data_IF_445914067864
#
_entry.id   IF_445914067864
#
_cell.length_a   1.000
_cell.length_b   1.000
_cell.length_c   1.000
_cell.angle_alpha   90.00
_cell.angle_beta   90.00
_cell.angle_gamma   90.00
#
_symmetry.space_group_name_H-M   'P 1'
#
loop_
_entity.id
_entity.type
_entity.pdbx_description
1 polymer ?
#
# COMPACT_ATOMS: atom_id res chain seq x y z
N UNK A 1 7.14 57.33 -17.48
CA UNK A 1 6.16 57.77 -16.49
C UNK A 1 4.97 56.05 -16.81
N UNK A 2 5.37 55.14 -16.00
CA UNK A 2 4.74 54.01 -15.90
C UNK A 2 4.46 54.07 -14.88
N UNK A 3 2.30 53.63 -15.49
CA UNK A 3 1.58 53.71 -14.04
C UNK A 3 1.42 51.82 -14.13
N UNK A 4 1.00 51.35 -13.15
CA UNK A 4 -0.11 50.68 -12.26
C UNK A 4 0.80 49.12 -12.72
N UNK A 5 1.73 48.64 -11.49
CA UNK A 5 1.46 47.37 -11.51
C UNK A 5 0.04 47.04 -10.66
N UNK A 6 -0.36 45.94 -11.97
CA UNK A 6 -1.76 45.50 -11.42
C UNK A 6 -1.92 44.30 -10.41
N UNK A 7 -2.02 44.49 -8.80
CA UNK A 7 -2.08 43.45 -8.15
C UNK A 7 -3.29 42.33 -8.38
N UNK A 8 -2.45 41.14 -9.27
CA UNK A 8 -3.32 39.98 -9.31
C UNK A 8 -3.48 39.70 -7.82
N UNK A 9 -4.96 39.90 -7.13
CA UNK A 9 -5.61 39.26 -6.05
C UNK A 9 -5.32 37.71 -6.47
N UNK A 10 -4.40 37.34 -5.43
CA UNK A 10 -4.91 35.56 -5.60
C UNK A 10 -5.90 35.40 -5.02
N UNK A 11 -6.22 34.70 -6.03
CA UNK A 11 -7.63 34.01 -6.02
C UNK A 11 -7.65 32.81 -5.43
N UNK A 12 -7.39 32.59 -3.90
CA UNK A 12 -7.48 31.33 -3.79
C UNK A 12 -8.11 30.43 -3.93
N UNK A 13 -7.85 29.38 -4.65
CA UNK A 13 -9.06 28.54 -5.13
C UNK A 13 -9.44 27.73 -4.26
N UNK A 14 -10.84 27.54 -4.76
CA UNK A 14 -12.01 26.58 -3.36
C UNK A 14 -11.00 25.48 -3.24
N UNK A 15 -11.01 25.16 -2.04
CA UNK A 15 -10.88 23.95 -1.75
C UNK A 15 -11.36 22.63 -2.72
N UNK A 16 -12.92 22.73 -2.45
CA UNK A 16 -13.49 21.69 -3.11
C UNK A 16 -12.80 21.70 -5.08
N UNK A 17 -12.58 22.56 -5.40
CA UNK A 17 -11.81 22.36 -7.09
C UNK A 17 -10.43 22.19 -6.99
N UNK A 18 -9.79 21.97 -5.78
CA UNK A 18 -8.56 21.88 -5.93
C UNK A 18 -8.98 20.18 -5.34
N UNK A 19 -9.47 19.88 -4.87
CA UNK A 19 -9.47 17.86 -4.27
C UNK A 19 -9.89 17.86 -5.97
N UNK A 20 -11.24 18.27 -6.33
CA UNK A 20 -11.59 17.72 -7.69
C UNK A 20 -10.82 17.49 -8.72
N UNK A 21 -9.67 18.37 -8.93
CA UNK A 21 -8.47 18.33 -9.88
C UNK A 21 -7.45 17.74 -9.14
N UNK A 22 -7.43 17.35 -7.87
CA UNK A 22 -6.46 16.42 -7.18
C UNK A 22 -6.61 14.91 -7.56
N UNK A 23 -8.45 14.69 -7.12
CA UNK A 23 -8.82 13.04 -7.48
C UNK A 23 -8.57 12.48 -9.50
N UNK A 24 -8.97 13.91 -10.08
CA UNK A 24 -9.20 13.65 -11.63
C UNK A 24 -7.65 13.23 -11.86
N UNK A 25 -6.85 14.11 -11.55
CA UNK A 25 -5.13 13.96 -11.85
C UNK A 25 -4.96 12.29 -10.99
N UNK A 26 -5.15 11.58 -9.85
CA UNK A 26 -5.18 10.93 -9.40
C UNK A 26 -5.74 9.82 -9.96
N UNK A 27 -6.87 9.88 -10.89
CA UNK A 27 -7.54 8.29 -11.57
C UNK A 27 -6.99 8.82 -12.92
N UNK A 28 -6.39 9.94 -13.70
CA UNK A 28 -5.75 9.70 -14.75
C UNK A 28 -4.51 8.95 -15.08
N UNK A 29 -3.59 9.07 -13.87
CA UNK A 29 -2.63 8.21 -13.46
C UNK A 29 -2.93 6.46 -13.03
N UNK A 30 -3.83 6.23 -12.68
CA UNK A 30 -4.88 4.91 -12.15
C UNK A 30 -4.85 4.64 -13.59
N UNK A 31 -5.62 5.38 -14.54
CA UNK A 31 -5.90 4.62 -15.63
C UNK A 31 -4.85 4.15 -17.17
N UNK A 32 -3.91 5.30 -16.85
CA UNK A 32 -2.67 5.06 -17.72
C UNK A 32 -1.72 4.29 -16.95
N UNK A 33 -1.48 3.98 -16.04
CA UNK A 33 -1.15 2.90 -15.32
C UNK A 33 -1.70 0.89 -15.42
N UNK A 34 -3.21 1.49 -15.48
CA UNK A 34 -4.06 0.20 -16.16
C UNK A 34 -3.54 -0.26 -17.88
N UNK A 35 -3.49 0.87 -18.44
CA UNK A 35 -3.25 0.79 -19.66
C UNK A 35 -1.63 0.24 -19.90
N UNK A 36 -0.72 0.95 -19.23
CA UNK A 36 0.55 0.21 -19.39
C UNK A 36 0.42 -1.04 -18.77
N UNK A 37 0.29 -1.29 -17.79
CA UNK A 37 -0.23 -2.76 -17.45
C UNK A 37 -0.82 -3.74 -18.33
N UNK A 38 -1.57 -3.74 -19.34
CA UNK A 38 -2.43 -4.19 -20.16
C UNK A 38 -1.26 -4.69 -21.23
N UNK A 39 -0.59 -3.35 -21.85
CA UNK A 39 0.10 -3.11 -22.98
C UNK A 39 1.39 -3.78 -23.16
N UNK A 40 2.03 -4.35 -21.21
CA UNK A 40 3.17 -4.47 -21.07
C UNK A 40 3.65 -5.89 -21.82
N UNK A 41 5.24 -5.78 -22.58
CA UNK A 41 5.82 -6.42 -22.65
C UNK A 41 6.93 -7.44 -21.97
N UNK A 42 7.03 -6.83 -21.05
CA UNK A 42 8.47 -7.34 -20.36
C UNK A 42 7.86 -7.52 -18.73
N UNK A 43 7.92 -8.63 -17.72
CA UNK A 43 7.70 -8.53 -17.07
C UNK A 43 7.53 -7.73 -15.69
N UNK A 44 9.03 -7.02 -15.79
CA UNK A 44 9.34 -5.59 -15.30
C UNK A 44 8.14 -4.69 -15.47
N UNK A 45 8.26 -4.60 -17.19
CA UNK A 45 7.27 -3.29 -17.07
C UNK A 45 5.95 -3.66 -16.07
N UNK A 46 5.51 -4.87 -16.58
CA UNK A 46 4.29 -4.90 -15.65
C UNK A 46 4.04 -4.61 -14.36
N UNK A 47 4.96 -5.39 -13.72
CA UNK A 47 5.49 -5.15 -12.48
C UNK A 47 5.64 -3.48 -12.20
N UNK A 48 6.29 -2.74 -12.63
CA UNK A 48 6.56 -1.37 -12.74
C UNK A 48 4.74 -0.65 -12.63
N UNK A 49 4.30 -0.80 -13.41
CA UNK A 49 3.12 -0.16 -14.14
C UNK A 49 2.28 -0.93 -12.99
N UNK A 50 1.82 -2.20 -12.43
CA UNK A 50 1.69 -2.82 -10.91
C UNK A 50 1.46 -1.83 -10.03
N UNK A 51 2.73 -1.61 -9.61
CA UNK A 51 3.33 -0.68 -8.41
C UNK A 51 2.64 0.71 -8.99
N UNK A 52 2.78 1.56 -10.18
CA UNK A 52 2.10 2.82 -10.28
C UNK A 52 0.87 2.58 -9.85
N UNK A 53 -0.04 1.78 -10.36
CA UNK A 53 -1.60 1.51 -10.54
C UNK A 53 -2.13 1.42 -8.31
N UNK A 54 -1.01 0.80 -8.02
CA UNK A 54 -1.21 0.50 -6.66
C UNK A 54 -0.99 1.80 -5.73
N UNK A 55 -0.01 2.45 -6.47
CA UNK A 55 0.35 3.92 -5.81
C UNK A 55 -0.81 4.71 -5.74
N UNK A 56 -1.03 4.88 -7.23
CA UNK A 56 -2.51 5.81 -7.74
C UNK A 56 -3.60 5.25 -6.50
N UNK A 57 -3.84 4.11 -6.78
CA UNK A 57 -5.36 3.15 -5.92
C UNK A 57 -4.95 4.09 -4.36
N UNK A 58 -4.13 3.91 -3.71
CA UNK A 58 -3.60 4.48 -2.44
C UNK A 58 -3.68 5.84 -2.05
N UNK A 59 -3.26 6.66 -3.00
CA UNK A 59 -3.78 8.23 -3.11
C UNK A 59 -5.52 8.58 -3.15
N UNK A 60 -5.40 8.08 -3.87
CA UNK A 60 -6.97 8.00 -3.94
C UNK A 60 -8.09 7.85 -2.96
N UNK A 61 -7.49 6.52 -2.47
CA UNK A 61 -8.39 6.20 -1.00
C UNK A 61 -7.69 6.82 0.01
N UNK A 62 -6.53 7.44 -0.09
CA UNK A 62 -6.33 8.62 1.40
C UNK A 62 -7.08 9.59 1.05
N UNK A 63 -6.81 10.05 -0.41
CA UNK A 63 -8.20 11.36 -0.44
C UNK A 63 -9.25 11.05 0.03
N UNK A 64 -10.00 10.13 -0.13
CA UNK A 64 -11.69 9.82 0.03
C UNK A 64 -11.47 9.72 1.38
N UNK A 65 -10.30 9.11 2.18
CA UNK A 65 -10.55 9.01 3.40
C UNK A 65 -10.35 10.53 4.42
N UNK A 66 -9.25 11.12 4.06
CA UNK A 66 -8.86 12.65 4.43
C UNK A 66 -9.84 13.87 4.38
N UNK A 67 -10.41 13.85 2.94
CA UNK A 67 -11.45 14.35 2.74
C UNK A 67 -13.38 14.25 2.52
N UNK A 68 -13.32 12.89 3.59
CA UNK A 68 -14.43 12.49 3.59
C UNK A 68 -15.56 13.49 3.79
N UNK A 69 -15.73 14.13 5.20
CA UNK A 69 -17.36 15.29 4.89
C UNK A 69 -17.35 16.13 3.97
N UNK A 70 -16.61 16.42 2.73
CA UNK A 70 -16.66 17.14 1.70
C UNK A 70 -17.16 16.49 0.35
N UNK A 71 -17.08 14.74 0.77
CA UNK A 71 -17.28 14.00 -0.48
C UNK A 71 -18.72 13.01 -0.13
N UNK A 72 -19.27 12.87 -1.08
CA UNK A 72 -20.67 12.28 -0.75
C UNK A 72 -20.10 10.57 -0.23
N UNK A 73 -20.80 10.84 1.02
CA UNK A 73 -20.57 9.95 2.20
C UNK A 73 -20.98 8.38 1.73
N UNK A 74 -21.91 7.81 0.64
CA UNK A 74 -22.25 6.97 0.08
C UNK A 74 -20.94 6.45 -1.26
N UNK A 75 -20.71 7.12 -1.97
CA UNK A 75 -19.63 7.52 -2.92
C UNK A 75 -18.41 6.91 -2.17
N UNK A 76 -17.97 7.40 -1.32
CA UNK A 76 -16.83 7.20 -0.96
C UNK A 76 -16.87 6.09 -0.03
N UNK A 77 -17.92 5.42 1.21
CA UNK A 77 -17.85 4.14 1.49
C UNK A 77 -17.71 3.38 0.35
N UNK A 78 -18.83 3.30 -0.68
CA UNK A 78 -18.58 2.28 -1.58
C UNK A 78 -17.44 1.77 -2.46
N UNK A 79 -16.75 2.87 -2.58
CA UNK A 79 -15.51 2.80 -3.08
C UNK A 79 -13.96 3.00 -2.50
N UNK A 80 -13.87 2.82 -1.01
CA UNK A 80 -13.19 2.69 -0.55
C UNK A 80 -12.66 1.53 -0.03
N UNK A 81 -13.20 0.57 -0.35
CA UNK A 81 -13.37 -0.63 0.54
C UNK A 81 -12.42 -1.55 -1.47
N UNK A 82 -12.89 -1.05 -2.21
CA UNK A 82 -12.82 -1.67 -3.55
C UNK A 82 -11.34 -1.29 -3.73
N UNK A 83 -11.26 0.28 -3.76
CA UNK A 83 -9.45 0.41 -3.83
C UNK A 83 -8.39 0.06 -2.71
N UNK A 84 -8.93 -0.08 -1.22
CA UNK A 84 -8.18 -1.15 -0.35
C UNK A 84 -7.89 -2.63 -0.96
N UNK A 85 -8.95 -3.30 -1.68
CA UNK A 85 -8.92 -4.68 -2.12
C UNK A 85 -7.92 -4.75 -3.42
N UNK A 86 -7.93 -3.96 -4.56
CA UNK A 86 -7.05 -3.81 -5.56
C UNK A 86 -5.79 -3.61 -5.02
N UNK A 87 -5.76 -3.00 -4.29
CA UNK A 87 -4.17 -1.80 -3.64
C UNK A 87 -3.50 -3.69 -2.40
N UNK A 88 -4.30 -4.29 -2.07
CA UNK A 88 -3.91 -5.55 -0.99
C UNK A 88 -3.78 -6.83 -2.24
N UNK A 89 -4.38 -6.70 -3.12
CA UNK A 89 -4.27 -7.90 -4.11
C UNK A 89 -2.97 -7.87 -5.23
N UNK A 90 -2.86 -6.45 -5.66
CA UNK A 90 -1.29 -5.79 -6.11
C UNK A 90 -0.28 -6.04 -5.26
N UNK A 91 -0.42 -5.62 -3.99
CA UNK A 91 0.62 -6.18 -3.17
C UNK A 91 1.11 -7.60 -2.71
N UNK A 92 0.18 -7.79 -3.06
CA UNK A 92 0.42 -9.35 -2.54
C UNK A 92 1.25 -10.25 -3.32
N UNK A 93 1.23 -9.78 -5.27
CA UNK A 93 1.47 -10.19 -6.18
C UNK A 93 3.33 -9.72 -6.10
N UNK A 94 3.69 -8.87 -5.78
CA UNK A 94 4.57 -7.90 -5.50
C UNK A 94 5.24 -8.45 -4.41
N UNK A 95 5.42 -9.09 -3.36
CA UNK A 95 5.47 -9.51 -2.30
C UNK A 95 6.11 -11.30 -2.59
N UNK A 96 4.89 -12.01 -3.61
CA UNK A 96 4.68 -13.40 -4.05
C UNK A 96 6.48 -13.39 -5.12
N UNK A 97 6.45 -12.31 -5.89
CA UNK A 97 7.50 -12.01 -6.80
C UNK A 97 8.68 -11.95 -6.49
N UNK A 98 9.08 -11.27 -5.41
CA UNK A 98 10.07 -10.66 -4.04
C UNK A 98 10.70 -11.91 -3.81
N UNK A 99 9.78 -12.76 -3.34
CA UNK A 99 9.81 -14.15 -2.75
C UNK A 99 10.23 -15.28 -3.18
N UNK A 100 9.74 -15.59 -4.84
CA UNK A 100 10.33 -15.95 -5.60
C UNK A 100 12.02 -15.69 -6.26
N UNK A 101 12.20 -14.56 -6.38
CA UNK A 101 13.86 -14.14 -6.62
C UNK A 101 14.52 -14.30 -5.56
N UNK A 102 14.14 -14.27 -4.29
CA UNK A 102 15.03 -14.21 -2.90
C UNK A 102 14.86 -16.03 -2.74
N UNK A 103 14.12 -16.83 -3.10
CA UNK A 103 14.36 -18.37 -3.15
C UNK A 103 15.45 -18.88 -4.60
N UNK A 104 14.65 -18.24 -5.57
CA UNK A 104 15.92 -18.70 -6.34
C UNK A 104 17.47 -18.27 -6.40
N UNK A 105 17.53 -16.99 -5.55
CA UNK A 105 18.96 -16.78 -5.02
C UNK A 105 19.33 -17.77 -4.37
N UNK A 106 18.54 -17.80 -3.17
CA UNK A 106 19.17 -18.92 -2.17
C UNK A 106 19.08 -20.56 -2.62
N UNK A 107 18.49 -20.60 -3.50
CA UNK A 107 18.80 -22.13 -4.31
C UNK A 107 19.97 -22.03 -4.86
N UNK A 108 20.20 -21.23 -5.50
CA UNK A 108 22.09 -21.11 -6.72
C UNK A 108 22.49 -21.03 -6.12
N UNK A 109 22.49 -19.96 -4.69
CA UNK A 109 23.98 -19.98 -3.77
C UNK A 109 24.07 -21.67 -2.70
N UNK A 110 22.89 -22.46 -2.73
CA UNK A 110 23.01 -23.70 -1.81
C UNK A 110 23.77 -24.80 -3.01
N UNK A 111 23.15 -24.55 -4.59
CA UNK A 111 23.82 -25.65 -5.27
C UNK A 111 25.19 -25.29 -5.84
N UNK A 112 25.62 -24.15 -6.02
CA UNK A 112 26.79 -23.76 -6.34
C UNK A 112 28.21 -24.62 -5.11
N UNK A 113 29.39 -24.91 -5.73
CA UNK A 113 30.36 -25.48 -5.03
C UNK A 113 30.64 -24.96 -3.79
N UNK A 114 30.76 -25.50 -2.66
CA UNK A 114 31.02 -24.40 -1.08
C UNK A 114 31.80 -23.42 -1.31
N UNK A 115 31.91 -22.26 -1.93
CA UNK A 115 32.50 -21.33 -2.08
C UNK A 115 33.66 -21.37 -0.14
N UNK A 116 34.68 -21.64 -0.33
CA UNK A 116 35.55 -21.60 1.07
C UNK A 116 35.00 -20.43 1.70
N UNK A 117 34.36 -20.33 2.97
CA UNK A 117 33.86 -19.32 4.01
C UNK A 117 34.66 -18.70 4.20
N UNK A 118 34.99 -17.73 4.37
CA UNK A 118 35.98 -16.58 4.78
C UNK A 118 35.20 -16.60 6.13
N UNK A 119 36.07 -16.26 7.62
CA UNK A 119 35.59 -16.26 8.91
C UNK A 119 35.03 -15.06 8.79
N UNK A 120 33.34 -15.02 9.51
CA UNK A 120 32.78 -14.26 9.65
C UNK A 120 33.27 -12.96 10.44
N UNK A 121 33.40 -11.67 9.69
CA UNK A 121 33.83 -10.90 10.33
C UNK A 121 32.31 -10.28 11.26
N UNK A 122 32.53 -10.31 12.81
CA UNK A 122 32.11 -9.76 14.01
C UNK A 122 30.62 -9.05 13.17
N UNK A 123 29.49 -9.15 13.01
CA UNK A 123 28.34 -7.53 13.24
C UNK A 123 28.26 -6.90 14.39
N UNK A 124 28.67 -5.37 13.98
CA UNK A 124 28.54 -4.73 15.15
C UNK A 124 27.16 -4.69 15.80
N UNK A 125 27.09 -4.58 17.24
CA UNK A 125 25.52 -4.90 17.86
C UNK A 125 24.90 -3.37 17.07
N UNK A 126 23.90 -3.02 17.01
CA UNK A 126 23.05 -1.41 17.32
C UNK A 126 23.21 -1.41 18.77
N UNK A 127 23.71 -0.20 18.49
CA UNK A 127 23.66 0.80 20.02
C UNK A 127 22.29 1.01 20.00
N UNK A 128 21.46 0.76 20.81
CA UNK A 128 19.98 1.16 21.02
C UNK A 128 20.33 2.54 21.68
N UNK A 129 19.96 3.08 20.88
CA UNK A 129 19.91 5.02 21.47
C UNK A 129 18.90 4.88 22.64
N UNK A 130 19.46 5.08 23.80
CA UNK A 130 18.73 5.03 25.15
C UNK A 130 18.39 6.84 25.46
N UNK A 131 17.06 6.65 25.02
CA UNK A 131 16.04 7.95 25.43
C UNK A 131 15.54 7.71 26.77
N UNK A 132 16.24 8.39 27.87
CA UNK A 132 15.32 8.25 29.22
C UNK A 132 13.85 9.07 28.85
N UNK A 133 13.10 8.07 29.47
CA UNK A 133 11.80 8.55 29.24
C UNK A 133 12.18 8.62 31.04
N UNK A 134 10.82 9.89 31.37
CA UNK A 134 10.92 10.79 32.85
C UNK A 134 9.95 9.21 33.41
N UNK A 135 10.13 8.73 34.64
CA UNK A 135 8.97 8.09 35.61
C UNK A 135 7.96 8.77 36.33
N UNK A 136 6.76 8.66 35.65
CA UNK A 136 5.95 8.21 37.03
C UNK A 136 4.53 7.36 37.04
N UNK A 137 4.48 6.71 37.54
CA UNK A 137 3.01 6.55 37.52
C UNK A 137 2.80 5.15 37.28
N UNK A 138 2.27 4.03 37.98
CA UNK A 138 1.80 2.86 37.93
C UNK A 138 0.70 2.47 39.50
N UNK A 139 -0.04 1.85 39.52
CA UNK A 139 -1.30 1.30 38.93
C UNK A 139 -2.46 1.61 39.44
N UNK A 140 -3.95 0.39 39.14
CA UNK A 140 -3.73 -0.62 38.98
C UNK A 140 -5.26 -1.29 38.17
N UNK A 141 -4.77 -2.04 37.27
CA UNK A 141 -5.33 -3.91 36.96
C UNK A 141 -6.97 -3.90 36.66
N UNK A 142 -6.68 -4.17 35.31
CA UNK A 142 -7.85 -4.39 34.69
C UNK A 142 -8.05 -6.07 33.79
N UNK A 143 -8.61 -6.74 33.89
CA UNK A 143 -8.59 -7.83 33.27
C UNK A 143 -8.51 -8.05 31.71
N UNK A 144 -7.87 -9.01 31.43
CA UNK A 144 -7.81 -9.39 29.70
C UNK A 144 -9.04 -10.20 29.22
N UNK A 145 -9.65 -9.66 28.45
CA UNK A 145 -10.54 -10.65 27.66
C UNK A 145 -9.68 -11.60 26.64
N UNK A 146 -9.76 -12.86 26.95
CA UNK A 146 -9.30 -14.07 25.78
C UNK A 146 -10.72 -14.11 24.57
N UNK A 147 -9.81 -13.71 23.57
CA UNK A 147 -10.48 -13.92 22.15
C UNK A 147 -10.24 -15.40 21.80
N UNK A 148 -11.10 -16.18 22.08
CA UNK A 148 -10.75 -17.46 21.59
C UNK A 148 -10.52 -17.58 19.58
N UNK A 149 -9.79 -18.36 19.52
CA UNK A 149 -10.03 -18.63 17.90
C UNK A 149 -10.98 -19.44 17.74
N UNK A 150 -11.97 -19.24 16.81
CA UNK A 150 -13.34 -20.02 16.20
C UNK A 150 -12.80 -20.24 14.74
N UNK A 151 -12.79 -21.78 14.76
CA UNK A 151 -12.18 -22.41 13.36
C UNK A 151 -13.29 -21.83 13.03
N UNK A 152 -12.77 -22.18 11.23
CA UNK A 152 -13.59 -21.90 10.09
C UNK A 152 -14.14 -23.41 9.97
N UNK A 153 -15.38 -23.73 9.67
CA UNK A 153 -15.99 -24.62 8.47
C UNK A 153 -15.84 -24.58 7.36
N UNK A 154 -15.13 -25.21 6.48
CA UNK A 154 -15.38 -25.47 5.52
C UNK A 154 -16.59 -26.25 4.58
N UNK A 155 -17.07 -25.37 3.57
CA UNK A 155 -18.43 -25.74 2.61
C UNK A 155 -18.06 -26.79 2.05
N UNK A 156 -18.76 -28.04 2.33
CA UNK A 156 -18.81 -29.32 1.89
C UNK A 156 -19.11 -29.27 0.24
N UNK A 157 -18.29 -29.57 -0.20
CA UNK A 157 -19.06 -30.40 -2.24
C UNK A 157 -20.26 -30.98 -2.44
N UNK A 158 -21.23 -30.27 -2.77
CA UNK A 158 -22.68 -31.07 -2.78
C UNK A 158 -22.63 -31.76 -4.96
N UNK A 159 -21.95 -32.82 -4.80
CA UNK A 159 -22.40 -33.81 -5.92
C UNK A 159 -23.57 -33.83 -6.12
N UNK A 160 -24.06 -33.70 -7.74
CA UNK A 160 -25.34 -33.25 -8.06
C UNK A 160 -26.71 -34.75 -8.08
N UNK A 161 -27.50 -33.96 -9.01
CA UNK A 161 -28.78 -35.07 -9.42
C UNK A 161 -29.51 -34.07 -10.56
N UNK A 162 -29.53 -34.21 -11.95
CA UNK A 162 -30.86 -33.59 -12.29
C UNK A 162 -31.91 -34.91 -12.28
N UNK A 163 -33.04 -33.69 -12.14
CA UNK A 163 -34.43 -35.14 -13.49
C UNK A 163 -34.01 -34.57 -14.88
#
# INVERSE_FOLDING_TARGET
>A
MTPGGAGVAQRHPDPADVLARHLRARATEFLRALRLHRDAATPEDSAEAARALRRAARRIGAGLYTFRPALDPSWSRTLGPELAWVSGTLSQEDACATRLTRLLEALHHLSGPAAPTPPSARRPTPSTSCVPLPADATPPDAPRPATSVSGTPAPARATGALP
#
